data_IF_491818828596
#
_entry.id   IF_491818828596
#
_cell.length_a   1.000
_cell.length_b   1.000
_cell.length_c   1.000
_cell.angle_alpha   90.00
_cell.angle_beta   90.00
_cell.angle_gamma   90.00
#
_symmetry.space_group_name_H-M   'P 1'
#
loop_
_entity.id
_entity.type
_entity.pdbx_description
1 polymer ?
#
# COMPACT_ATOMS: atom_id res chain seq x y z
N UNK A 1 7.58 15.50 2.65
CA UNK A 1 7.15 14.31 2.93
C UNK A 1 8.29 13.30 3.66
N UNK A 2 8.06 12.51 4.28
CA UNK A 2 8.90 12.06 5.82
C UNK A 2 9.70 10.60 4.56
N UNK A 3 10.69 9.91 4.60
CA UNK A 3 11.23 8.83 3.96
C UNK A 3 10.16 7.77 4.52
N UNK A 4 9.84 7.62 5.02
CA UNK A 4 8.64 6.34 5.54
C UNK A 4 7.58 6.19 4.55
N UNK A 5 7.19 7.67 4.56
CA UNK A 5 5.46 8.12 3.91
C UNK A 5 5.72 7.88 2.56
N UNK A 6 7.60 8.06 2.04
CA UNK A 6 7.65 8.02 0.64
C UNK A 6 7.87 6.63 0.16
N UNK A 7 8.24 5.61 1.00
CA UNK A 7 8.41 4.44 1.04
C UNK A 7 6.69 3.29 0.75
N UNK A 8 6.13 3.54 1.90
CA UNK A 8 4.54 3.92 1.71
C UNK A 8 4.04 4.26 0.90
N UNK A 9 4.10 4.87 -0.04
CA UNK A 9 3.80 5.79 -1.33
C UNK A 9 4.19 4.51 -2.47
N UNK A 10 5.42 3.94 -2.57
CA UNK A 10 6.43 3.21 -3.43
C UNK A 10 5.36 2.07 -3.45
N UNK A 11 5.25 1.49 -2.19
CA UNK A 11 5.10 -0.53 -1.88
C UNK A 11 3.41 0.06 -2.62
N UNK A 12 2.70 0.84 -1.96
CA UNK A 12 1.15 1.11 -2.98
C UNK A 12 1.11 1.03 -4.52
N UNK A 13 1.96 2.10 -4.80
CA UNK A 13 2.19 1.94 -6.27
C UNK A 13 2.61 0.52 -6.57
N UNK A 14 3.27 -0.01 -6.30
CA UNK A 14 3.52 -1.38 -6.44
C UNK A 14 2.50 -2.35 -6.56
N UNK A 15 1.42 -2.16 -5.66
CA UNK A 15 1.05 -2.91 -5.26
C UNK A 15 -0.66 -2.69 -6.28
N UNK A 16 -0.70 -1.54 -6.58
CA UNK A 16 -1.48 -1.10 -7.18
C UNK A 16 -1.48 -1.50 -8.88
N UNK A 17 -0.34 -1.44 -8.97
CA UNK A 17 0.26 -2.52 -10.55
C UNK A 17 0.00 -3.45 -11.04
N UNK A 18 0.01 -4.48 -10.06
CA UNK A 18 0.29 -5.48 -9.84
C UNK A 18 -0.83 -6.37 -9.89
N UNK A 19 -2.34 -5.43 -8.95
CA UNK A 19 -3.65 -5.69 -9.28
C UNK A 19 -4.05 -5.56 -10.19
N UNK A 20 -3.32 -4.43 -11.25
CA UNK A 20 -4.16 -3.88 -12.64
C UNK A 20 -3.58 -5.12 -13.52
N UNK A 21 -2.29 -5.26 -13.60
CA UNK A 21 -2.33 -6.95 -14.09
C UNK A 21 -2.96 -8.13 -13.94
N UNK A 22 -3.12 -8.45 -12.52
CA UNK A 22 -3.56 -9.79 -12.48
C UNK A 22 -5.10 -9.32 -13.11
N UNK A 23 -5.24 -7.87 -12.50
CA UNK A 23 -7.13 -8.22 -13.54
C UNK A 23 -7.11 -8.46 -15.01
N UNK A 24 -6.59 -8.00 -15.92
CA UNK A 24 -6.10 -8.07 -17.22
C UNK A 24 -5.82 -9.52 -17.59
N UNK A 25 -4.80 -9.77 -16.74
CA UNK A 25 -4.54 -11.47 -16.91
C UNK A 25 -6.06 -12.37 -16.56
N UNK A 26 -6.43 -12.11 -15.26
CA UNK A 26 -7.91 -13.27 -15.43
C UNK A 26 -9.11 -12.65 -16.06
N UNK A 27 -8.67 -11.30 -16.65
CA UNK A 27 -10.22 -11.34 -18.35
C UNK A 27 -9.42 -11.69 -19.17
N UNK A 28 -8.30 -12.12 -19.82
CA UNK A 28 -7.82 -12.70 -20.57
C UNK A 28 -7.66 -14.60 -20.42
N UNK A 29 -8.26 -14.81 -19.26
CA UNK A 29 -7.54 -16.27 -19.00
C UNK A 29 -6.52 -17.11 -19.17
N UNK A 30 -5.96 -15.57 -18.66
CA UNK A 30 -4.00 -16.01 -18.52
C UNK A 30 -3.35 -16.00 -17.19
N UNK A 31 -4.00 -15.70 -16.62
CA UNK A 31 -3.51 -15.60 -14.66
C UNK A 31 -3.49 -16.85 -14.42
N UNK A 32 -2.10 -17.56 -13.50
CA UNK A 32 -2.43 -18.78 -12.48
C UNK A 32 -2.95 -18.32 -11.50
N UNK A 33 -3.18 -19.44 -10.82
CA UNK A 33 -3.17 -19.23 -9.45
C UNK A 33 -2.18 -19.30 -8.17
N UNK A 34 -0.53 -19.10 -8.92
CA UNK A 34 0.38 -18.39 -8.34
C UNK A 34 0.07 -16.94 -8.16
N UNK A 35 -0.11 -16.68 -9.15
CA UNK A 35 -0.16 -15.34 -9.35
C UNK A 35 -1.21 -14.27 -8.47
N UNK A 36 -2.64 -14.97 -8.25
CA UNK A 36 -3.53 -14.55 -7.75
C UNK A 36 -3.34 -14.92 -6.23
N UNK A 37 -2.22 -15.64 -5.83
CA UNK A 37 -1.82 -15.86 -4.73
C UNK A 37 -0.69 -15.12 -4.53
N UNK A 38 0.38 -14.61 -5.08
CA UNK A 38 1.45 -13.45 -4.76
C UNK A 38 0.72 -12.11 -4.72
N UNK A 39 -0.44 -11.32 -5.30
CA UNK A 39 -1.39 -10.76 -5.47
C UNK A 39 -1.93 -10.51 -4.11
N UNK A 40 -2.69 -11.74 -3.43
CA UNK A 40 -3.36 -11.66 -2.40
C UNK A 40 -1.79 -11.02 -1.37
N UNK A 41 -1.34 -12.23 -1.55
CA UNK A 41 0.05 -12.12 -0.15
C UNK A 41 0.36 -10.64 0.17
N UNK A 42 0.53 -9.89 -1.03
CA UNK A 42 0.93 -8.14 -1.03
C UNK A 42 0.31 -7.33 -0.57
N UNK A 43 -1.04 -7.44 -0.88
CA UNK A 43 -1.69 -7.04 -0.08
C UNK A 43 -2.25 -6.87 1.04
N UNK A 44 -2.08 -8.04 1.84
CA UNK A 44 -1.96 -8.63 2.93
C UNK A 44 -0.73 -8.04 3.78
N UNK A 45 0.39 -7.75 3.19
CA UNK A 45 1.68 -7.01 3.39
C UNK A 45 1.48 -5.25 3.35
N UNK A 46 0.51 -4.89 2.68
CA UNK A 46 0.37 -3.69 2.43
C UNK A 46 -0.76 -3.46 3.68
N UNK A 47 -1.63 -4.11 4.00
CA UNK A 47 -2.72 -3.72 4.60
C UNK A 47 -1.90 -3.24 6.27
N UNK A 48 -0.78 -4.55 6.82
CA UNK A 48 -0.06 -4.39 7.97
C UNK A 48 1.09 -3.22 8.17
N UNK A 49 1.39 -2.94 6.75
CA UNK A 49 2.11 -1.58 6.85
C UNK A 49 1.22 -0.30 6.95
N UNK A 50 0.42 -0.32 6.00
CA UNK A 50 -0.73 0.64 6.27
C UNK A 50 -1.38 0.96 7.70
N UNK A 51 -1.75 0.15 8.87
CA UNK A 51 -2.21 -0.41 9.83
C UNK A 51 -0.91 -0.03 10.82
N UNK A 52 0.50 0.39 10.79
CA UNK A 52 1.21 0.14 11.28
C UNK A 52 2.02 1.36 11.32
N UNK A 53 1.82 2.71 10.10
CA UNK A 53 2.17 4.31 9.49
C UNK A 53 0.73 4.49 10.33
N UNK A 54 -0.20 4.53 10.64
CA UNK A 54 -1.42 4.80 11.09
C UNK A 54 -1.36 4.54 12.33
N UNK A 55 -0.89 3.36 13.37
CA UNK A 55 -0.53 3.44 14.58
C UNK A 55 0.66 4.68 15.21
N UNK A 56 1.55 4.18 14.38
CA UNK A 56 2.99 5.65 14.24
C UNK A 56 2.49 6.98 14.39
N UNK A 57 1.54 7.63 13.77
CA UNK A 57 1.23 8.76 13.40
C UNK A 57 0.27 8.85 14.45
N UNK A 58 -0.78 8.02 14.86
CA UNK A 58 -1.58 8.43 16.39
C UNK A 58 -1.08 8.10 17.36
N UNK A 59 0.36 7.68 17.88
CA UNK A 59 1.18 7.66 18.62
C UNK A 59 2.12 9.00 19.08
N UNK A 60 2.14 9.56 17.55
CA UNK A 60 2.76 10.93 17.84
C UNK A 60 3.77 10.64 17.33
N UNK A 61 4.57 9.40 17.03
CA UNK A 61 5.82 9.51 16.64
C UNK A 61 6.44 9.99 15.40
N UNK A 62 5.47 11.05 14.94
CA UNK A 62 5.28 11.88 13.72
C UNK A 62 5.04 12.92 13.98
N UNK A 63 5.98 14.22 14.13
CA UNK A 63 5.50 15.38 14.28
C UNK A 63 4.56 15.84 13.29
N UNK A 64 2.72 15.77 13.77
CA UNK A 64 2.08 16.11 13.25
C UNK A 64 2.15 17.35 11.91
N UNK A 65 2.37 17.10 10.62
CA UNK A 65 1.90 17.91 9.39
C UNK A 65 0.23 18.39 9.98
N UNK A 66 -0.14 18.66 11.32
CA UNK A 66 -1.34 19.06 11.46
C UNK A 66 -1.39 20.84 11.41
N UNK A 67 -0.66 21.43 10.68
CA UNK A 67 -0.64 23.28 10.85
C UNK A 67 -1.06 23.69 9.28
N UNK A 68 -1.85 23.28 8.66
CA UNK A 68 -2.51 23.61 7.40
C UNK A 68 -3.96 23.73 7.28
N UNK A 69 -4.62 23.57 8.20
CA UNK A 69 -6.49 23.11 8.71
C UNK A 69 -6.60 24.68 9.80
N UNK A 70 -5.57 25.14 10.08
CA UNK A 70 -5.62 26.23 11.19
C UNK A 70 -4.68 27.27 10.64
N UNK A 71 -5.85 28.14 10.21
CA UNK A 71 -5.04 29.75 8.94
C UNK A 71 -5.89 29.88 7.49
#
# INVERSE_FOLDING_TARGET
>A
MTRDTQKLVDVLETVQWRTGVLALQLRDGTATTGEQRDVADAIDELLDLLRSHAADDEAGFFPAVRRAAAG
#
